data_IF_534898855433
#
_entry.id   IF_534898855433
#
_cell.length_a   1.000
_cell.length_b   1.000
_cell.length_c   1.000
_cell.angle_alpha   90.00
_cell.angle_beta   90.00
_cell.angle_gamma   90.00
#
_symmetry.space_group_name_H-M   'P 1'
#
loop_
_entity.id
_entity.type
_entity.pdbx_description
1 polymer ?
#
# COMPACT_ATOMS: atom_id res chain seq x y z
N UNK A 1 18.11 7.90 -18.63
CA UNK A 1 19.09 8.26 -17.49
C UNK A 1 17.86 7.69 -16.36
N UNK A 2 18.60 6.82 -15.98
CA UNK A 2 17.75 6.31 -14.40
C UNK A 2 17.15 7.12 -13.22
N UNK A 3 16.29 6.89 -13.01
CA UNK A 3 15.37 7.87 -12.09
C UNK A 3 16.01 7.81 -10.95
N UNK A 4 15.92 8.37 -9.87
CA UNK A 4 16.11 8.04 -8.57
C UNK A 4 15.03 7.91 -7.48
N UNK A 5 14.05 7.67 -8.04
CA UNK A 5 13.03 7.10 -7.38
C UNK A 5 12.82 5.60 -7.97
N UNK A 6 13.51 5.30 -8.54
CA UNK A 6 14.00 3.70 -9.20
C UNK A 6 14.63 2.77 -8.28
N UNK A 7 15.36 3.81 -8.06
CA UNK A 7 16.92 2.77 -6.96
C UNK A 7 16.32 2.25 -5.67
N UNK A 8 17.20 1.63 -5.35
CA UNK A 8 16.99 0.83 -4.26
C UNK A 8 17.92 1.05 -3.41
N UNK A 9 17.31 1.62 -2.21
CA UNK A 9 18.09 1.74 -0.99
C UNK A 9 18.15 0.96 0.31
N UNK A 10 17.77 -0.05 0.14
CA UNK A 10 17.91 -0.88 1.34
C UNK A 10 16.85 -0.73 2.62
N UNK A 11 16.11 0.48 2.49
CA UNK A 11 15.00 0.25 3.38
C UNK A 11 13.99 -0.33 3.25
N UNK A 12 13.59 -0.89 4.81
CA UNK A 12 12.97 -2.09 4.73
C UNK A 12 11.38 -1.79 3.96
N UNK A 13 11.13 -0.42 3.37
CA UNK A 13 9.63 -0.08 2.91
C UNK A 13 9.85 -0.03 1.23
N UNK A 14 11.09 -0.23 0.80
CA UNK A 14 11.12 -0.86 -0.61
C UNK A 14 11.37 -2.16 -0.74
N UNK A 15 11.27 -2.67 -2.07
CA UNK A 15 10.27 -3.85 -2.48
C UNK A 15 12.11 -4.23 -3.44
N UNK A 16 13.09 -4.78 -3.08
CA UNK A 16 14.12 -5.01 -3.99
C UNK A 16 13.76 -5.93 -4.99
N UNK A 17 12.82 -6.69 -5.14
CA UNK A 17 12.32 -7.55 -6.75
C UNK A 17 11.33 -6.29 -7.40
N UNK A 18 11.17 -5.31 -6.81
CA UNK A 18 10.50 -4.69 -7.58
C UNK A 18 10.81 -3.81 -8.44
N UNK A 19 12.27 -3.36 -7.86
CA UNK A 19 13.25 -1.99 -8.13
C UNK A 19 14.07 -3.04 -9.32
N UNK A 20 14.34 -4.57 -8.94
CA UNK A 20 15.22 -5.43 -10.13
C UNK A 20 14.44 -5.30 -11.03
N UNK A 21 13.07 -5.89 -11.12
CA UNK A 21 12.15 -6.07 -12.16
C UNK A 21 12.44 -4.24 -13.07
N UNK A 22 12.21 -3.53 -12.44
CA UNK A 22 12.47 -1.84 -13.23
C UNK A 22 13.91 -2.31 -14.37
N UNK A 23 14.52 -2.23 -13.12
CA UNK A 23 16.36 -2.50 -13.84
C UNK A 23 16.19 -3.76 -14.99
N UNK A 24 15.63 -5.02 -14.92
CA UNK A 24 15.63 -5.91 -16.07
C UNK A 24 15.16 -5.29 -17.20
N UNK A 25 14.24 -4.61 -16.79
CA UNK A 25 13.51 -3.70 -17.72
C UNK A 25 14.31 -3.09 -18.61
N UNK A 26 14.89 -1.82 -18.37
CA UNK A 26 15.01 -0.79 -18.00
C UNK A 26 16.94 -1.01 -19.09
N UNK A 27 17.40 -1.87 -18.54
CA UNK A 27 18.80 -2.66 -19.55
C UNK A 27 18.31 -3.52 -20.46
N UNK A 28 17.09 -4.05 -20.58
CA UNK A 28 16.67 -4.70 -21.95
C UNK A 28 16.44 -3.65 -23.17
N UNK A 29 15.88 -2.68 -22.42
CA UNK A 29 15.40 -1.32 -22.82
C UNK A 29 16.54 -0.44 -23.97
N UNK A 30 17.98 -0.91 -22.84
CA UNK A 30 19.00 -0.14 -23.07
C UNK A 30 19.84 -1.24 -24.32
N UNK A 31 19.39 -2.35 -24.33
CA UNK A 31 20.50 -3.31 -25.18
C UNK A 31 21.87 -3.39 -24.33
N UNK A 32 21.48 -3.80 -23.39
CA UNK A 32 22.54 -3.89 -22.36
C UNK A 32 22.70 -5.60 -22.20
N UNK A 33 23.60 -5.78 -23.14
CA UNK A 33 24.51 -7.97 -22.98
C UNK A 33 24.02 -8.34 -21.61
N UNK A 34 23.66 -9.40 -20.91
CA UNK A 34 23.38 -9.70 -19.89
C UNK A 34 24.70 -9.78 -18.95
N UNK A 35 25.55 -9.90 -19.83
CA UNK A 35 26.85 -10.66 -19.20
C UNK A 35 27.65 -9.34 -18.43
N UNK A 36 26.89 -8.27 -18.84
CA UNK A 36 27.23 -6.52 -18.04
C UNK A 36 26.42 -6.25 -17.05
N UNK A 37 24.99 -7.12 -16.95
CA UNK A 37 24.66 -6.63 -15.49
C UNK A 37 25.23 -6.70 -14.61
N UNK A 38 26.09 -7.27 -14.08
CA UNK A 38 26.47 -7.23 -12.84
C UNK A 38 27.29 -5.98 -12.92
N UNK A 39 27.74 -5.39 -13.77
CA UNK A 39 28.81 -4.13 -13.74
C UNK A 39 27.89 -3.44 -13.45
N UNK A 40 26.56 -3.23 -13.99
CA UNK A 40 25.57 -2.36 -14.35
C UNK A 40 24.77 -2.32 -12.95
N UNK A 41 24.73 -3.45 -11.91
CA UNK A 41 24.47 -3.38 -11.27
C UNK A 41 24.20 -2.36 -10.08
N UNK A 42 25.34 -1.82 -9.57
CA UNK A 42 25.59 -0.78 -8.79
C UNK A 42 24.72 0.63 -9.10
N UNK A 43 24.29 0.66 -10.52
CA UNK A 43 23.01 1.89 -10.88
C UNK A 43 22.32 2.01 -10.27
N UNK A 44 21.41 0.96 -9.98
CA UNK A 44 19.77 0.58 -9.56
C UNK A 44 20.00 0.97 -8.01
N UNK A 45 21.03 1.21 -7.10
CA UNK A 45 21.25 1.26 -5.66
C UNK A 45 21.64 2.66 -5.59
N UNK A 46 21.39 2.91 -4.25
CA UNK A 46 21.20 4.01 -3.44
C UNK A 46 21.60 3.95 -1.90
N UNK A 47 22.20 5.14 -1.52
CA UNK A 47 22.18 4.79 0.49
C UNK A 47 22.76 3.67 0.47
N UNK A 48 22.29 3.13 1.84
CA UNK A 48 22.50 1.82 2.66
C UNK A 48 23.30 0.84 1.38
N UNK A 49 22.31 0.29 0.54
CA UNK A 49 22.14 -0.79 -0.38
C UNK A 49 23.55 -0.54 -1.32
N UNK A 50 23.85 0.55 -1.48
CA UNK A 50 25.20 0.96 -2.44
C UNK A 50 26.56 0.83 -1.86
N UNK A 51 26.28 1.41 -0.19
CA UNK A 51 27.59 1.16 0.43
C UNK A 51 27.77 -0.28 0.69
N UNK A 52 26.75 -1.07 0.81
CA UNK A 52 26.63 -3.04 1.09
C UNK A 52 27.48 -3.23 -0.09
N UNK A 53 27.00 -2.78 -1.20
CA UNK A 53 27.27 -3.68 -2.99
C UNK A 53 29.24 -3.31 -3.31
N UNK A 54 29.69 -2.02 -2.64
CA UNK A 54 31.00 -2.21 -2.78
C UNK A 54 31.26 -2.16 -1.47
N UNK A 55 31.11 -2.02 -0.44
CA UNK A 55 32.15 -2.77 1.10
C UNK A 55 32.01 -4.55 0.82
N UNK A 56 31.30 -5.09 0.60
CA UNK A 56 31.01 -6.32 0.78
C UNK A 56 30.59 -7.18 -0.44
N UNK A 57 30.41 -6.26 -1.70
CA UNK A 57 29.88 -7.42 -2.92
C UNK A 57 31.58 -7.16 -3.67
N UNK A 58 32.10 -6.06 -3.68
CA UNK A 58 33.69 -5.83 -4.66
C UNK A 58 34.71 -6.07 -4.01
N UNK A 59 34.83 -6.88 -3.10
CA UNK A 59 35.80 -7.37 -2.29
C UNK A 59 36.49 -8.14 -3.26
N UNK A 60 36.61 -8.53 -4.66
CA UNK A 60 37.89 -9.31 -4.81
C UNK A 60 37.20 -10.42 -5.59
N UNK A 61 36.12 -10.40 -6.00
CA UNK A 61 35.35 -11.32 -6.83
C UNK A 61 34.47 -11.44 -7.63
N UNK A 62 34.28 -11.32 -8.94
CA UNK A 62 33.34 -10.71 -9.86
C UNK A 62 32.12 -11.76 -10.04
N UNK A 63 30.93 -10.89 -9.32
CA UNK A 63 29.42 -12.03 -8.81
C UNK A 63 29.00 -12.04 -9.77
N UNK A 64 28.13 -13.00 -10.29
CA UNK A 64 26.81 -13.15 -10.88
C UNK A 64 26.39 -12.57 -10.72
N UNK A 65 25.24 -12.23 -11.40
CA UNK A 65 24.03 -11.44 -11.07
C UNK A 65 23.04 -12.19 -10.12
N UNK A 66 23.00 -13.26 -10.58
CA UNK A 66 22.40 -14.13 -9.30
C UNK A 66 22.99 -14.12 -7.68
N UNK A 67 24.01 -14.50 -7.91
CA UNK A 67 24.75 -14.09 -6.32
C UNK A 67 24.57 -12.62 -5.61
N UNK A 68 24.21 -11.69 -6.37
CA UNK A 68 24.45 -10.33 -6.52
C UNK A 68 22.52 -10.28 -5.23
N UNK A 69 21.89 -10.69 -6.66
CA UNK A 69 20.39 -10.86 -5.72
C UNK A 69 20.26 -11.97 -4.23
N UNK A 70 20.81 -12.60 -4.91
CA UNK A 70 20.73 -13.84 -3.10
C UNK A 70 21.41 -12.95 -2.27
N UNK A 71 22.53 -12.46 -2.02
CA UNK A 71 23.41 -11.56 -0.94
C UNK A 71 22.08 -10.61 -0.82
N UNK A 72 21.91 -9.46 -1.57
CA UNK A 72 20.98 -9.03 -1.44
C UNK A 72 19.56 -9.05 -0.60
N UNK A 73 19.21 -10.50 -1.22
CA UNK A 73 17.67 -10.67 -0.38
C UNK A 73 18.24 -11.13 0.77
N UNK A 74 19.35 -11.78 0.94
CA UNK A 74 20.04 -12.06 2.50
C UNK A 74 19.96 -10.89 3.34
N UNK A 75 20.70 -10.21 2.70
CA UNK A 75 21.37 -9.05 3.55
C UNK A 75 19.87 -8.31 4.13
N UNK A 76 19.35 -7.70 2.88
CA UNK A 76 18.11 -6.67 3.38
C UNK A 76 16.69 -7.32 3.31
N UNK A 77 16.77 -8.55 2.84
CA UNK A 77 15.49 -9.57 3.26
C UNK A 77 15.10 -10.25 3.75
N UNK A 78 15.79 -10.29 4.86
CA UNK A 78 15.58 -10.94 6.01
C UNK A 78 14.25 -11.62 6.46
N UNK A 79 13.80 -12.72 7.40
CA UNK A 79 12.76 -13.04 8.08
C UNK A 79 11.90 -11.73 8.39
N UNK A 80 12.56 -10.92 9.47
CA UNK A 80 12.06 -9.77 9.83
C UNK A 80 11.79 -8.39 9.59
N UNK A 81 12.23 -8.86 7.84
CA UNK A 81 11.89 -7.69 6.71
C UNK A 81 10.16 -7.71 6.19
N UNK A 82 10.27 -9.06 6.08
CA UNK A 82 8.79 -9.67 5.62
C UNK A 82 7.84 -8.93 6.75
N UNK A 83 8.03 -9.62 7.71
CA UNK A 83 7.29 -10.08 9.00
C UNK A 83 7.13 -8.06 9.13
N UNK A 84 8.23 -7.42 9.17
CA UNK A 84 7.65 -5.49 9.68
C UNK A 84 6.72 -4.79 8.27
N UNK A 85 6.93 -5.27 7.08
CA UNK A 85 6.30 -5.18 6.08
C UNK A 85 5.14 -5.61 6.27
N UNK A 86 4.46 -6.97 6.40
CA UNK A 86 3.27 -7.25 6.63
C UNK A 86 2.60 -6.58 8.25
N UNK A 87 3.57 -6.17 8.88
CA UNK A 87 2.95 -5.85 10.47
C UNK A 87 2.66 -4.35 9.96
N UNK A 88 3.36 -3.32 9.25
CA UNK A 88 2.94 -2.31 8.59
C UNK A 88 1.50 -2.05 8.00
N UNK A 89 1.69 -2.95 6.76
CA UNK A 89 0.64 -3.68 6.16
C UNK A 89 -0.28 -3.39 6.85
N UNK A 90 -0.40 -4.30 7.72
CA UNK A 90 -1.64 -5.04 8.52
C UNK A 90 -1.96 -3.56 9.57
N UNK A 91 -1.42 -2.23 10.48
CA UNK A 91 -1.81 -1.30 10.35
C UNK A 91 -2.31 -0.63 10.00
N UNK A 92 -2.23 -0.55 8.53
CA UNK A 92 -2.86 0.65 7.78
C UNK A 92 -4.09 0.87 8.20
N UNK A 93 -5.24 1.51 8.89
CA UNK A 93 -6.38 1.70 8.76
C UNK A 93 -7.02 2.88 8.64
N UNK A 94 -8.05 3.33 7.71
CA UNK A 94 -8.50 4.85 7.40
C UNK A 94 -8.99 5.63 8.55
N UNK A 95 -9.02 4.86 9.60
CA UNK A 95 -9.53 5.69 10.71
C UNK A 95 -8.52 6.69 11.34
N UNK A 96 -7.42 5.85 11.61
CA UNK A 96 -6.24 7.05 11.97
C UNK A 96 -5.57 7.55 10.92
N UNK A 97 -5.51 7.25 9.82
CA UNK A 97 -5.25 8.35 8.14
C UNK A 97 -6.46 9.34 8.31
N UNK A 98 -7.53 9.35 8.69
CA UNK A 98 -8.47 10.74 9.03
C UNK A 98 -7.96 11.29 9.71
N UNK A 99 -7.52 10.98 10.98
CA UNK A 99 -6.85 11.58 12.26
C UNK A 99 -5.96 12.00 12.27
N UNK A 100 -4.78 11.74 11.59
CA UNK A 100 -3.41 12.49 11.09
C UNK A 100 -3.52 13.47 9.72
N UNK A 101 -4.72 13.34 8.79
CA UNK A 101 -5.33 14.21 7.91
C UNK A 101 -6.29 14.84 8.44
N UNK A 102 -6.94 15.80 9.32
CA UNK A 102 -7.93 15.96 9.63
C UNK A 102 -8.23 17.18 8.51
N UNK A 103 -7.12 17.84 8.13
CA UNK A 103 -7.33 19.19 7.47
C UNK A 103 -8.08 18.56 6.24
N UNK A 104 -7.75 17.14 5.80
CA UNK A 104 -7.43 16.95 3.86
C UNK A 104 -8.96 16.58 3.93
N UNK A 105 -9.36 16.59 2.49
CA UNK A 105 -10.60 15.82 1.98
C UNK A 105 -10.61 14.58 2.27
N UNK A 106 -11.67 13.93 2.66
CA UNK A 106 -11.75 12.49 2.74
C UNK A 106 -11.38 11.08 2.02
N UNK A 107 -11.57 11.54 0.65
CA UNK A 107 -11.84 11.35 -0.45
C UNK A 107 -10.30 11.20 -0.98
N UNK A 108 -9.59 12.32 -0.56
CA UNK A 108 -7.78 12.49 -0.89
C UNK A 108 -6.78 11.35 -0.23
N UNK A 109 -7.75 11.63 1.47
CA UNK A 109 -6.94 10.56 2.26
C UNK A 109 -7.01 8.89 2.14
N UNK A 110 -8.45 8.64 1.11
CA UNK A 110 -8.83 7.45 1.36
C UNK A 110 -7.66 7.05 -0.11
N UNK A 111 -7.54 7.81 -1.19
CA UNK A 111 -6.61 7.70 -2.61
C UNK A 111 -5.31 7.16 -1.84
N UNK A 112 -4.57 7.90 -0.77
CA UNK A 112 -3.32 7.89 -0.02
C UNK A 112 -3.38 6.67 0.39
N UNK A 113 -4.40 5.86 1.13
CA UNK A 113 -4.02 4.72 2.01
C UNK A 113 -4.22 3.42 0.72
N UNK A 114 -4.85 3.84 -0.46
CA UNK A 114 -4.76 2.73 -1.31
C UNK A 114 -3.33 2.75 -1.66
N UNK A 115 -2.94 4.16 -2.07
CA UNK A 115 -1.52 4.15 -2.53
C UNK A 115 -0.58 3.56 -1.79
N UNK A 116 -0.10 3.63 -0.70
CA UNK A 116 0.26 2.85 0.67
C UNK A 116 0.30 1.51 1.05
N UNK A 117 -1.43 0.98 0.46
CA UNK A 117 -1.27 -0.10 0.96
C UNK A 117 -0.75 -0.66 -0.52
N UNK A 118 -0.85 -0.22 -1.85
CA UNK A 118 -0.38 -1.37 -2.87
C UNK A 118 1.18 -1.07 -2.44
N UNK A 119 1.80 0.27 -2.56
CA UNK A 119 3.47 0.25 -2.60
C UNK A 119 4.10 -0.75 -1.57
N UNK A 120 3.12 -1.07 -0.61
CA UNK A 120 3.68 -2.21 1.09
C UNK A 120 3.55 -3.68 0.22
N UNK A 121 2.24 -3.94 -0.21
CA UNK A 121 1.99 -5.05 -1.20
C UNK A 121 3.32 -5.76 -2.09
N UNK A 122 3.74 -5.00 -2.82
CA UNK A 122 5.26 -5.09 -3.51
C UNK A 122 5.90 -6.08 -3.06
N UNK A 123 5.83 -5.72 -1.71
CA UNK A 123 7.49 -6.04 -0.09
C UNK A 123 6.50 -7.46 0.09
N UNK A 124 5.72 -7.90 0.08
CA UNK A 124 5.13 -8.81 0.98
C UNK A 124 5.75 -10.30 -0.26
N UNK A 125 5.15 -11.44 0.45
CA UNK A 125 5.03 -13.11 0.07
C UNK A 125 4.07 -12.64 -1.35
N UNK A 126 4.51 -13.53 -2.25
CA UNK A 126 3.86 -13.78 -3.39
C UNK A 126 2.10 -13.96 -2.80
N UNK A 127 1.73 -14.85 -1.72
CA UNK A 127 0.24 -15.00 -1.61
C UNK A 127 -0.54 -13.55 -1.00
N UNK A 128 0.11 -12.66 -0.95
CA UNK A 128 -0.22 -11.32 -0.53
C UNK A 128 -0.01 -10.22 -1.42
N UNK A 129 0.32 -10.53 -2.72
CA UNK A 129 0.37 -9.91 -3.99
C UNK A 129 -0.64 -10.21 -4.94
N UNK A 130 -1.81 -10.75 -4.67
CA UNK A 130 -3.08 -11.17 -5.04
C UNK A 130 -4.11 -9.52 -5.52
N UNK A 131 -4.65 -9.72 -6.30
CA UNK A 131 -5.81 -9.10 -5.85
C UNK A 131 -6.85 -8.63 -5.13
N UNK A 132 -7.71 -10.65 -4.89
CA UNK A 132 -7.93 -10.93 -3.97
C UNK A 132 -7.28 -10.46 -2.51
N UNK A 133 -5.72 -10.64 -2.26
CA UNK A 133 -5.20 -10.49 -0.68
C UNK A 133 -5.53 -9.14 -1.03
N UNK A 134 -5.72 -7.89 -2.02
CA UNK A 134 -6.09 -6.55 -1.95
C UNK A 134 -6.70 -6.03 -1.37
N UNK A 135 -8.06 -6.64 -1.90
CA UNK A 135 -9.57 -6.61 -1.98
C UNK A 135 -9.71 -6.86 -0.45
N UNK A 136 -9.60 -7.77 0.15
CA UNK A 136 -9.18 -8.11 1.68
C UNK A 136 -9.04 -7.15 2.73
N UNK A 137 -8.01 -6.77 2.20
CA UNK A 137 -6.94 -5.83 3.10
C UNK A 137 -7.54 -4.36 3.31
N UNK A 138 -8.62 -4.00 2.06
CA UNK A 138 -9.28 -2.63 1.87
C UNK A 138 -10.77 -2.92 2.91
N UNK A 139 -10.97 -3.47 2.82
CA UNK A 139 -12.25 -4.13 3.67
C UNK A 139 -11.69 -3.87 4.97
N UNK A 140 -10.93 -4.90 5.20
CA UNK A 140 -10.12 -4.60 6.73
C UNK A 140 -9.88 -3.14 7.20
N UNK A 141 -9.04 -2.60 6.27
CA UNK A 141 -8.75 -0.90 6.71
C UNK A 141 -9.90 -0.28 6.92
N UNK A 142 -10.89 -0.14 6.24
CA UNK A 142 -12.44 0.24 6.09
C UNK A 142 -13.16 -0.26 7.31
N UNK A 143 -13.00 -0.84 7.92
CA UNK A 143 -13.96 -1.86 9.10
C UNK A 143 -13.83 -1.48 9.76
N UNK A 144 -12.76 -0.57 10.79
CA UNK A 144 -13.26 0.34 12.19
C UNK A 144 -14.03 1.50 11.82
N UNK A 145 -14.30 2.13 10.86
CA UNK A 145 -15.02 2.91 10.92
C UNK A 145 -16.53 2.63 10.46
N UNK A 146 -17.19 2.62 11.69
CA UNK A 146 -19.11 2.72 11.66
C UNK A 146 -19.93 2.84 10.78
N UNK A 147 -19.29 3.67 10.24
CA UNK A 147 -20.22 4.21 8.85
C UNK A 147 -20.46 3.52 7.29
N UNK A 148 -19.63 2.47 7.41
CA UNK A 148 -19.51 1.65 5.77
C UNK A 148 -19.84 0.16 6.67
N UNK A 149 -21.28 -0.23 6.41
CA UNK A 149 -21.98 -1.06 6.83
C UNK A 149 -20.90 -2.38 5.99
N UNK A 150 -21.03 -3.47 6.52
CA UNK A 150 -20.14 -4.81 6.38
C UNK A 150 -20.89 -5.25 4.87
N UNK A 151 -21.80 -4.86 4.45
CA UNK A 151 -22.56 -5.47 3.40
C UNK A 151 -22.25 -4.56 2.44
N UNK A 152 -21.87 -3.47 1.99
CA UNK A 152 -21.68 -2.48 0.91
C UNK A 152 -20.13 -3.01 0.53
N UNK A 153 -19.43 -2.84 1.64
CA UNK A 153 -18.16 -3.29 1.59
C UNK A 153 -17.75 -4.98 0.67
N UNK A 154 -18.59 -5.90 0.78
CA UNK A 154 -18.68 -7.00 1.05
C UNK A 154 -18.97 -7.46 -0.44
N UNK A 155 -20.11 -6.60 -1.31
CA UNK A 155 -20.75 -7.09 -2.47
C UNK A 155 -19.44 -6.79 -3.84
N UNK A 156 -18.45 -5.66 -3.89
CA UNK A 156 -17.59 -5.65 -4.51
C UNK A 156 -16.70 -6.61 -5.30
N UNK A 157 -16.66 -7.60 -6.31
CA UNK A 157 -16.14 -8.56 -6.96
C UNK A 157 -14.77 -7.74 -7.87
N UNK A 158 -15.04 -6.73 -7.67
CA UNK A 158 -13.56 -6.07 -8.49
C UNK A 158 -12.90 -4.89 -6.97
N UNK A 159 -12.04 -4.34 -6.83
CA UNK A 159 -10.70 -3.58 -6.36
C UNK A 159 -11.62 -2.40 -7.00
N UNK A 160 -11.70 -2.08 -8.58
CA UNK A 160 -12.69 -0.77 -8.70
C UNK A 160 -13.99 -0.68 -8.04
N UNK A 161 -14.98 -1.27 -8.45
CA UNK A 161 -16.51 -0.78 -7.60
C UNK A 161 -16.21 -0.94 -6.38
N UNK A 162 -15.06 -1.38 -5.63
CA UNK A 162 -15.41 -1.44 -3.67
C UNK A 162 -14.38 0.06 -3.96
N UNK A 163 -13.70 0.44 -4.44
CA UNK A 163 -12.68 2.02 -4.18
C UNK A 163 -14.29 2.87 -4.96
N UNK A 164 -15.05 2.37 -5.40
CA UNK A 164 -15.99 3.82 -6.03
C UNK A 164 -17.65 3.79 -5.17
N UNK A 165 -17.66 2.71 -4.46
CA UNK A 165 -18.61 2.23 -3.54
C UNK A 165 -18.16 2.75 -2.47
N UNK A 166 -17.11 3.19 -1.50
CA UNK A 166 -16.46 3.47 -0.28
C UNK A 166 -16.07 5.25 -1.23
N UNK A 167 -15.81 5.84 -1.80
CA UNK A 167 -15.63 7.07 -2.34
C UNK A 167 -17.24 7.76 -1.86
N UNK A 168 -18.38 6.84 -2.71
CA UNK A 168 -19.70 7.28 -2.67
C UNK A 168 -20.37 7.26 -1.26
N UNK A 169 -19.61 6.58 -0.44
CA UNK A 169 -20.04 6.64 0.99
C UNK A 169 -19.39 7.45 1.89
N UNK A 170 -18.29 7.94 1.62
CA UNK A 170 -17.57 8.84 1.98
C UNK A 170 -18.01 10.33 1.88
N UNK A 171 -18.66 10.29 0.92
CA UNK A 171 -19.55 12.26 0.10
C UNK A 171 -20.70 11.77 0.69
N UNK A 172 -21.40 10.97 0.90
CA UNK A 172 -22.93 10.76 1.36
C UNK A 172 -22.60 11.42 3.08
N UNK A 173 -21.27 10.68 3.62
CA UNK A 173 -21.32 11.16 5.15
C UNK A 173 -20.67 12.53 5.37
N UNK A 174 -20.58 13.12 4.39
CA UNK A 174 -19.24 14.69 4.55
C UNK A 174 -21.15 15.44 4.23
N UNK A 175 -22.03 14.94 3.43
CA UNK A 175 -23.30 15.55 3.00
C UNK A 175 -24.01 15.42 4.39
N UNK A 176 -24.40 14.60 5.05
CA UNK A 176 -24.76 14.07 6.14
C UNK A 176 -24.44 15.12 7.43
N UNK A 177 -23.46 15.01 7.50
CA UNK A 177 -22.32 15.56 8.64
C UNK A 177 -23.01 17.35 8.34
N UNK A 178 -22.49 17.97 6.98
CA UNK A 178 -22.70 19.38 6.78
C UNK A 178 -24.26 19.57 6.92
N UNK A 179 -25.43 19.12 6.43
CA UNK A 179 -26.61 18.69 7.20
C UNK A 179 -27.20 19.05 8.05
N UNK A 180 -26.26 18.37 9.61
CA UNK A 180 -26.56 18.12 10.83
C UNK A 180 -26.34 19.37 11.22
N UNK A 181 -25.17 20.25 10.88
CA UNK A 181 -24.17 21.28 11.13
C UNK A 181 -25.44 22.78 10.60
N UNK A 182 -26.30 22.28 10.18
CA UNK A 182 -26.86 23.49 9.52
C UNK A 182 -28.07 24.01 9.69
N UNK A 183 -28.99 22.53 10.61
CA UNK A 183 -30.40 22.41 10.50
C UNK A 183 -30.61 21.73 11.93
N UNK A 184 -29.98 22.10 13.42
CA UNK A 184 -30.36 21.40 14.46
C UNK A 184 -31.57 20.53 14.71
N UNK A 185 -32.85 21.02 13.82
CA UNK A 185 -34.09 20.46 13.99
C UNK A 185 -34.17 19.27 13.11
N UNK A 186 -33.18 19.14 12.01
CA UNK A 186 -33.07 17.65 10.86
C UNK A 186 -32.53 16.73 11.81
N UNK A 187 -31.42 16.93 12.86
CA UNK A 187 -30.86 15.91 13.68
C UNK A 187 -31.91 15.00 14.78
N UNK A 188 -32.67 15.78 15.11
CA UNK A 188 -33.55 15.18 15.91
C UNK A 188 -34.50 14.23 15.46
N UNK A 189 -35.10 14.80 13.83
CA UNK A 189 -35.92 13.81 13.38
C UNK A 189 -34.84 12.72 12.41
N UNK A 190 -33.60 12.99 12.30
CA UNK A 190 -32.52 11.53 11.91
C UNK A 190 -32.47 10.87 13.31
N UNK A 191 -32.43 11.08 14.21
CA UNK A 191 -32.22 10.28 15.55
C UNK A 191 -33.41 9.82 15.43
N UNK A 192 -34.28 10.16 15.54
CA UNK A 192 -35.77 8.87 15.96
C UNK A 192 -36.14 8.22 15.17
N UNK A 193 -35.85 8.64 13.58
CA UNK A 193 -35.95 7.29 12.69
C UNK A 193 -34.98 5.83 13.16
N UNK A 194 -33.92 6.47 13.22
CA UNK A 194 -32.78 5.51 13.45
C UNK A 194 -33.31 4.28 14.65
N UNK A 195 -33.78 5.45 15.55
CA UNK A 195 -34.25 4.51 16.93
C UNK A 195 -35.21 2.80 16.64
N UNK A 196 -36.24 3.67 15.84
CA UNK A 196 -37.82 3.38 15.35
C UNK A 196 -37.19 1.90 14.48
N UNK A 197 -36.14 2.18 13.52
CA UNK A 197 -35.50 0.92 12.45
C UNK A 197 -34.90 0.17 13.80
N UNK A 198 -34.24 0.52 14.40
CA UNK A 198 -33.68 -0.52 15.64
C UNK A 198 -34.57 -1.65 15.94
N UNK A 199 -35.55 -0.57 16.48
CA UNK A 199 -36.43 -1.49 17.72
C UNK A 199 -37.86 -2.35 16.61
N UNK A 200 -37.70 -2.29 14.91
CA UNK A 200 -38.41 -3.13 14.20
C UNK A 200 -37.36 -4.17 14.17
N UNK A 201 -36.21 -4.14 14.20
CA UNK A 201 -35.43 -5.46 13.46
C UNK A 201 -35.20 -6.00 14.83
N UNK A 202 -35.88 -6.07 15.83
CA UNK A 202 -35.55 -6.86 17.07
C UNK A 202 -36.95 -7.50 17.47
N UNK A 203 -37.46 -8.28 16.67
CA UNK A 203 -38.50 -8.97 16.87
C UNK A 203 -38.63 -10.03 16.00
#
# INVERSE_FOLDING_TARGET
MYSEENKYSGLPTESFTSKFSIFIDLTSKSEIHQDTLPTAFSTILKGMALEYYFYSCCQGSTLTISQLIRRFQEHFGGEEHGRNILREWNQVNLRDMFHKNSSMEKGLVFYEMIQILRAKQRGLDREYQTDSAFRNKIISACSNNLAYSSAILQQAHSISVLCNNIYAALEFNETVIRAESLDPVVSAYLTDRRFHERIQTSR
#
